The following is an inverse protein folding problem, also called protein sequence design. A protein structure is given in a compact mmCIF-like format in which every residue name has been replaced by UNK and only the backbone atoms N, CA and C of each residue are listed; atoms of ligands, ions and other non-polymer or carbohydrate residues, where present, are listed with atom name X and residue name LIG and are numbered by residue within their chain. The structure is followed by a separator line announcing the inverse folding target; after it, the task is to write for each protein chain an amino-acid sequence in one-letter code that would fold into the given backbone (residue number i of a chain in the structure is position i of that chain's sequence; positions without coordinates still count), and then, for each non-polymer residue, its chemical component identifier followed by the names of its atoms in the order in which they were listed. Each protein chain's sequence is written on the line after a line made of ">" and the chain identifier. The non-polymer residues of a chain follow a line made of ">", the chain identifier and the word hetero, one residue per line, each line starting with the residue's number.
data_IF_567564417234
#
_entry.id   IF_567564417234
#
_cell.length_a   1.000
_cell.length_b   1.000
_cell.length_c   1.000
_cell.angle_alpha   90.00
_cell.angle_beta   90.00
_cell.angle_gamma   90.00
#
_symmetry.space_group_name_H-M   'P 1'
#
loop_
_entity.id
_entity.type
_entity.pdbx_description
1 polymer ?
#
# COMPACT_ATOMS: atom_id res chain seq x y z
N UNK A 1 2.29 -66.53 4.21
CA UNK A 1 1.54 -65.08 4.83
C UNK A 1 2.61 -63.81 4.99
N UNK A 2 2.17 -63.06 4.76
CA UNK A 2 2.82 -61.53 3.96
C UNK A 2 3.15 -61.04 4.90
N UNK A 3 3.87 -60.35 5.66
CA UNK A 3 4.16 -59.65 6.40
C UNK A 3 4.00 -57.82 6.21
N UNK A 4 3.37 -57.08 6.35
CA UNK A 4 3.35 -55.71 5.62
C UNK A 4 4.27 -54.68 6.39
N UNK A 5 4.29 -53.93 5.14
CA UNK A 5 5.58 -52.88 5.31
C UNK A 5 4.56 -51.49 5.51
N UNK A 6 4.54 -51.06 6.96
CA UNK A 6 3.74 -49.80 7.20
C UNK A 6 4.40 -48.24 6.56
N UNK A 7 4.60 -47.67 5.40
CA UNK A 7 4.88 -46.42 5.36
C UNK A 7 4.54 -45.11 6.05
N UNK A 8 5.34 -44.75 6.65
CA UNK A 8 4.92 -43.34 7.55
C UNK A 8 5.39 -42.46 6.67
N UNK A 9 4.31 -42.16 5.80
CA UNK A 9 4.67 -40.52 5.20
C UNK A 9 4.73 -39.16 5.98
N UNK A 10 5.59 -38.64 5.80
CA UNK A 10 6.23 -37.35 6.54
C UNK A 10 5.91 -36.23 5.38
N UNK A 11 4.39 -35.77 5.95
CA UNK A 11 4.10 -34.73 4.90
C UNK A 11 5.03 -33.18 5.21
N UNK A 12 5.60 -33.07 3.96
CA UNK A 12 6.67 -32.23 4.22
C UNK A 12 5.51 -30.11 3.90
N UNK A 13 4.89 -29.76 5.17
CA UNK A 13 4.46 -28.37 4.79
C UNK A 13 5.75 -27.27 4.16
N UNK A 14 5.25 -27.24 2.79
CA UNK A 14 6.04 -25.87 2.71
C UNK A 14 5.24 -25.02 2.55
N UNK A 15 5.91 -23.81 3.73
CA UNK A 15 5.26 -22.66 3.67
C UNK A 15 5.67 -21.44 3.00
N UNK A 16 4.89 -21.13 1.98
CA UNK A 16 5.13 -20.26 0.77
C UNK A 16 4.77 -18.29 1.49
N UNK A 17 5.87 -17.72 1.79
CA UNK A 17 5.39 -16.82 2.08
C UNK A 17 5.28 -15.38 0.78
N UNK A 18 4.73 -14.50 1.00
CA UNK A 18 4.81 -13.87 -0.54
C UNK A 18 4.98 -12.71 -0.30
N UNK A 19 6.50 -12.77 -0.97
CA UNK A 19 6.89 -10.97 -0.81
C UNK A 19 7.25 -10.38 -2.11
N UNK A 20 6.37 -8.68 -1.77
CA UNK A 20 5.35 -7.89 -2.76
C UNK A 20 7.12 -7.07 -3.09
N UNK A 21 8.16 -6.66 -4.19
CA UNK A 21 8.99 -6.41 -4.85
C UNK A 21 8.34 -4.78 -4.19
N UNK A 22 8.62 -3.90 -3.38
CA UNK A 22 8.38 -2.75 -3.66
C UNK A 22 9.17 -2.01 -4.76
N UNK A 23 8.11 -1.37 -5.70
CA UNK A 23 8.57 -0.60 -6.90
C UNK A 23 8.11 0.59 -6.82
N UNK A 24 9.59 1.30 -6.61
CA UNK A 24 9.02 2.93 -7.05
C UNK A 24 9.02 3.45 -7.97
N UNK A 25 7.94 4.70 -8.01
CA UNK A 25 7.86 5.35 -9.44
C UNK A 25 9.08 5.62 -10.08
N UNK A 26 9.55 5.12 -11.15
CA UNK A 26 10.42 5.54 -12.33
C UNK A 26 9.21 6.85 -13.09
N UNK A 27 9.14 7.43 -13.03
CA UNK A 27 9.02 8.72 -13.64
C UNK A 27 8.65 10.00 -13.79
N UNK A 28 9.58 10.96 -14.20
CA UNK A 28 9.64 11.87 -14.32
C UNK A 28 8.47 13.37 -14.61
N UNK A 29 7.24 12.74 -13.82
CA UNK A 29 5.94 13.31 -13.90
C UNK A 29 6.56 15.14 -13.22
N UNK A 30 5.50 16.13 -13.08
CA UNK A 30 5.71 17.04 -11.90
C UNK A 30 5.05 17.07 -11.12
N UNK A 31 5.95 17.31 -9.78
CA UNK A 31 5.52 17.24 -8.78
C UNK A 31 4.89 18.15 -7.83
N UNK A 32 4.15 18.53 -7.32
CA UNK A 32 4.01 19.09 -6.10
C UNK A 32 4.59 18.07 -4.73
N UNK A 33 5.65 18.83 -4.47
CA UNK A 33 6.21 17.87 -3.76
C UNK A 33 6.54 16.68 -3.87
N UNK A 34 6.00 15.26 -3.44
CA UNK A 34 6.16 13.87 -4.24
C UNK A 34 5.36 13.63 -4.84
N UNK A 35 4.45 14.08 -4.30
CA UNK A 35 2.96 14.01 -5.67
C UNK A 35 2.94 13.60 -7.30
N UNK A 36 2.64 13.07 -7.72
CA UNK A 36 1.97 13.25 -9.28
C UNK A 36 0.93 14.28 -9.27
N UNK A 37 0.79 15.11 -10.24
CA UNK A 37 -0.02 15.91 -10.58
C UNK A 37 -1.51 15.69 -10.77
N UNK A 38 -1.56 14.32 -11.22
CA UNK A 38 -3.08 13.41 -10.99
C UNK A 38 -3.33 13.20 -9.88
N UNK A 39 -2.56 12.93 -8.82
CA UNK A 39 -3.17 13.09 -7.72
C UNK A 39 -3.50 13.99 -6.87
N UNK A 40 -2.62 15.40 -7.08
CA UNK A 40 -3.03 16.92 -6.65
C UNK A 40 -4.36 17.32 -6.84
N UNK A 41 -4.76 16.72 -8.47
CA UNK A 41 -6.27 17.23 -9.37
C UNK A 41 -7.39 16.58 -8.26
N UNK A 42 -6.87 15.32 -8.14
CA UNK A 42 -8.01 14.71 -7.45
C UNK A 42 -8.00 14.82 -6.35
N UNK A 43 -7.30 15.45 -5.04
CA UNK A 43 -7.68 15.53 -3.49
C UNK A 43 -8.37 16.38 -3.24
N UNK A 44 -9.54 16.18 -2.03
CA UNK A 44 -10.25 16.93 -1.64
C UNK A 44 -9.61 18.63 -1.15
N UNK A 45 -10.63 19.60 -1.11
CA UNK A 45 -9.60 20.48 -0.13
C UNK A 45 -9.37 20.02 1.48
N UNK A 46 -8.41 21.63 1.99
CA UNK A 46 -8.18 21.10 3.23
C UNK A 46 -7.42 19.81 3.21
N UNK A 47 -6.59 19.00 2.84
CA UNK A 47 -5.56 18.22 3.33
C UNK A 47 -4.66 18.55 2.85
N UNK A 48 -3.49 18.33 3.64
CA UNK A 48 -2.02 18.69 3.68
C UNK A 48 -1.12 17.96 2.41
N UNK A 49 -1.29 18.18 1.26
CA UNK A 49 -0.42 17.69 0.60
C UNK A 49 1.01 17.80 0.71
N UNK A 50 1.49 18.72 1.48
CA UNK A 50 3.52 18.56 1.56
C UNK A 50 3.70 17.51 2.05
N UNK A 51 2.39 16.76 3.03
CA UNK A 51 2.71 16.10 3.84
C UNK A 51 2.82 14.31 3.01
N UNK A 52 1.69 14.85 1.90
CA UNK A 52 1.21 13.36 1.47
C UNK A 52 2.36 12.46 0.55
N UNK A 53 1.93 11.02 0.94
CA UNK A 53 2.92 10.23 0.29
C UNK A 53 2.11 8.47 0.09
N UNK A 54 3.00 8.00 -0.86
CA UNK A 54 2.03 6.41 -1.02
C UNK A 54 2.95 5.57 0.35
N UNK A 55 1.90 4.81 0.90
CA UNK A 55 2.24 3.85 1.91
C UNK A 55 2.15 2.33 1.27
N UNK A 56 2.87 1.92 1.56
CA UNK A 56 3.18 0.87 0.44
C UNK A 56 2.60 -0.76 0.73
N UNK A 57 2.08 0.00 2.02
CA UNK A 57 1.45 -1.64 2.88
C UNK A 57 -0.03 -1.77 2.32
N UNK A 58 -0.47 -0.78 1.72
CA UNK A 58 -1.98 -0.88 0.80
C UNK A 58 -2.41 -0.17 -0.46
N UNK A 59 -1.10 0.82 -1.00
CA UNK A 59 -1.04 1.34 -2.04
C UNK A 59 -1.94 2.57 -2.06
N UNK A 60 -2.19 3.34 -0.71
CA UNK A 60 -2.82 3.99 -1.07
C UNK A 60 -2.19 5.52 -0.58
N UNK A 61 -2.57 6.72 -1.33
CA UNK A 61 -2.05 8.18 -0.43
C UNK A 61 -2.27 8.84 0.74
N UNK A 62 -1.42 9.14 1.91
CA UNK A 62 -1.72 9.16 3.31
C UNK A 62 -1.38 10.35 3.44
N UNK A 63 -1.71 11.41 4.58
CA UNK A 63 -0.73 12.85 4.68
C UNK A 63 -1.08 12.59 6.23
N UNK A 64 -0.49 13.65 6.87
CA UNK A 64 -0.22 13.83 8.16
C UNK A 64 -1.09 15.08 8.60
N UNK A 65 -1.96 14.65 9.73
CA UNK A 65 -3.05 15.48 10.04
C UNK A 65 -2.36 15.05 11.74
N UNK A 66 -2.03 16.87 11.65
CA UNK A 66 -1.97 17.19 13.22
C UNK A 66 -2.95 17.50 14.16
N UNK A 67 -3.22 16.51 14.62
CA UNK A 67 -4.53 16.96 15.65
C UNK A 67 -3.91 17.97 17.24
N UNK A 68 -4.63 18.18 17.99
CA UNK A 68 -4.55 18.74 19.40
C UNK A 68 -3.46 17.53 20.20
N UNK A 69 -4.21 16.14 20.16
CA UNK A 69 -3.27 15.42 20.94
C UNK A 69 -2.23 13.96 20.10
N UNK A 70 -2.54 14.00 18.93
CA UNK A 70 -1.56 13.41 17.99
C UNK A 70 -1.35 13.62 16.64
N UNK A 71 -0.11 13.63 16.22
CA UNK A 71 0.25 13.48 14.83
C UNK A 71 0.05 12.12 14.12
N UNK A 72 -1.38 12.02 13.39
CA UNK A 72 -1.43 10.77 13.06
C UNK A 72 -1.38 10.77 11.31
N UNK A 73 -1.33 9.69 10.48
CA UNK A 73 -1.55 9.19 8.99
C UNK A 73 -3.19 8.85 9.52
N UNK A 74 -3.58 10.00 8.06
CA UNK A 74 -4.89 9.87 7.84
C UNK A 74 -5.00 9.82 5.73
N UNK A 75 -6.14 9.14 5.61
CA UNK A 75 -5.70 8.54 4.07
C UNK A 75 -5.91 9.93 2.76
N UNK A 76 -5.53 10.06 1.93
CA UNK A 76 -5.60 11.35 1.15
C UNK A 76 -6.84 11.08 0.04
N UNK A 77 -7.87 11.88 0.26
CA UNK A 77 -9.33 11.30 -0.19
C UNK A 77 -9.70 11.98 -1.41
N UNK A 78 -10.18 12.05 -2.10
CA UNK A 78 -10.79 12.55 -3.20
C UNK A 78 -11.92 12.78 -2.82
N UNK A 79 -12.06 14.45 -3.99
CA UNK A 79 -13.50 15.25 -3.63
C UNK A 79 -14.82 14.06 -3.16
N UNK A 80 -14.64 12.94 -4.01
CA UNK A 80 -15.84 11.77 -3.74
C UNK A 80 -15.65 11.44 -2.24
N UNK A 81 -14.49 11.80 -1.10
CA UNK A 81 -14.57 10.90 -0.31
C UNK A 81 -13.73 9.63 -0.42
N UNK A 82 -13.57 8.48 -1.40
CA UNK A 82 -13.27 7.67 -1.34
C UNK A 82 -11.02 8.25 -1.16
N UNK A 83 -10.58 7.13 -0.70
CA UNK A 83 -9.10 7.20 -0.99
C UNK A 83 -7.95 7.22 -2.07
N UNK A 84 -7.46 8.10 -2.21
CA UNK A 84 -6.65 7.86 -3.85
C UNK A 84 -5.85 6.85 -4.04
N UNK A 85 -6.03 5.70 -4.21
CA UNK A 85 -5.09 4.84 -4.47
C UNK A 85 -4.15 4.21 -5.93
N UNK A 86 -3.40 3.77 -5.87
CA UNK A 86 -2.59 3.19 -6.92
C UNK A 86 -3.41 1.88 -7.39
N UNK A 87 -3.58 1.77 -8.80
CA UNK A 87 -3.47 0.36 -9.35
C UNK A 87 -2.64 -0.97 -8.53
N UNK A 88 -3.46 -1.89 -8.00
CA UNK A 88 -2.56 -3.03 -7.51
C UNK A 88 -2.39 -3.59 -8.98
N UNK A 89 -1.57 -3.63 -9.60
CA UNK A 89 -1.09 -4.85 -10.82
C UNK A 89 -1.50 -5.98 -10.35
N UNK A 90 -2.24 -6.18 -11.28
CA UNK A 90 -2.39 -7.96 -11.02
C UNK A 90 -1.73 -9.06 -11.60
#
# INVERSE_FOLDING_TARGET
>A
MKTGTFVIGAALLAVAGCTVPASGPQGGSARVGNLPEAVVSLAAPNQDLSTARLLPEDGCYWYQHNGPVETTLVPLRAVGGNPICTKRQA
#
